data_IF_731953893128
#
_entry.id   IF_731953893128
#
_cell.length_a   1.000
_cell.length_b   1.000
_cell.length_c   1.000
_cell.angle_alpha   90.00
_cell.angle_beta   90.00
_cell.angle_gamma   90.00
#
_symmetry.space_group_name_H-M   'P 1'
#
loop_
_entity.id
_entity.type
_entity.pdbx_description
1 polymer ?
#
# COMPACT_ATOMS: atom_id res chain seq x y z
N UNK A 1 12.96 37.78 9.37
CA UNK A 1 13.19 36.88 10.43
C UNK A 1 11.58 36.07 10.14
N UNK A 2 11.94 34.14 10.01
CA UNK A 2 11.27 33.53 9.77
C UNK A 2 10.80 32.59 10.73
N UNK A 3 9.11 32.28 11.03
CA UNK A 3 9.16 31.01 11.32
C UNK A 3 9.00 29.58 11.23
N UNK A 4 9.16 28.51 11.74
CA UNK A 4 9.28 27.47 11.37
C UNK A 4 8.48 26.28 12.18
N UNK A 5 8.16 25.48 11.92
CA UNK A 5 7.03 24.94 12.99
C UNK A 5 8.32 22.83 12.74
N UNK A 6 8.62 22.49 14.02
CA UNK A 6 9.33 21.69 14.26
C UNK A 6 8.19 20.62 14.75
N UNK A 7 7.89 19.34 14.12
CA UNK A 7 7.12 18.17 15.29
C UNK A 7 7.71 17.53 15.75
N UNK A 8 7.02 17.07 16.83
CA UNK A 8 7.65 15.52 17.87
C UNK A 8 6.79 15.20 18.75
N UNK A 9 6.97 14.28 19.30
CA UNK A 9 6.36 13.51 20.50
C UNK A 9 5.90 14.16 22.02
N UNK A 10 5.06 14.69 22.27
CA UNK A 10 4.62 15.24 23.55
C UNK A 10 5.92 14.88 24.79
N UNK A 11 6.37 13.71 24.89
CA UNK A 11 7.54 13.52 25.72
C UNK A 11 8.67 14.07 25.60
N UNK A 12 9.11 14.71 24.42
CA UNK A 12 9.87 15.85 24.29
C UNK A 12 10.13 17.09 24.36
N UNK A 13 8.65 17.73 24.92
CA UNK A 13 8.40 19.17 25.58
C UNK A 13 9.56 19.53 26.61
N UNK A 14 9.85 18.96 27.99
CA UNK A 14 10.40 19.18 28.96
C UNK A 14 11.89 19.71 28.11
N UNK A 15 12.67 17.85 27.99
CA UNK A 15 14.01 18.99 27.34
C UNK A 15 14.14 20.05 26.63
N UNK A 16 13.39 20.24 25.16
CA UNK A 16 12.96 20.89 24.62
C UNK A 16 13.41 22.63 25.13
N UNK A 17 12.28 22.72 26.10
CA UNK A 17 12.03 23.77 27.20
C UNK A 17 13.40 24.72 27.82
N UNK A 18 13.95 23.31 28.15
CA UNK A 18 15.04 23.68 28.99
C UNK A 18 16.27 23.75 28.15
N UNK A 19 16.58 23.42 27.25
CA UNK A 19 17.86 23.08 25.91
C UNK A 19 17.68 23.93 24.32
N UNK A 20 16.46 23.88 24.11
CA UNK A 20 16.18 23.84 23.14
C UNK A 20 16.13 22.94 22.41
N UNK A 21 15.63 22.38 20.78
CA UNK A 21 16.14 21.71 19.84
C UNK A 21 17.47 21.00 19.80
N UNK A 22 17.73 20.27 19.44
CA UNK A 22 19.20 19.23 19.20
C UNK A 22 19.01 18.60 17.87
N UNK A 23 20.08 18.61 16.79
CA UNK A 23 20.03 18.18 15.81
C UNK A 23 20.22 16.70 15.70
N UNK A 24 19.61 15.97 14.61
CA UNK A 24 19.85 14.08 14.86
C UNK A 24 20.03 13.77 13.90
N UNK A 25 20.51 12.34 13.71
CA UNK A 25 20.95 12.39 12.21
C UNK A 25 19.74 12.05 11.58
N UNK A 26 20.05 12.62 9.86
CA UNK A 26 19.39 12.25 9.14
C UNK A 26 20.00 11.21 7.45
N UNK A 27 18.65 10.48 7.14
CA UNK A 27 19.10 9.51 6.41
C UNK A 27 19.64 10.55 4.76
N UNK A 28 20.13 11.45 4.96
CA UNK A 28 20.53 12.31 3.35
C UNK A 28 22.21 12.47 3.53
N UNK A 29 22.87 11.94 2.62
CA UNK A 29 24.43 11.29 2.69
C UNK A 29 25.16 13.10 2.98
N UNK A 30 24.68 13.83 2.48
CA UNK A 30 25.26 14.89 2.52
C UNK A 30 25.14 16.13 3.61
N UNK A 31 24.30 15.57 4.43
CA UNK A 31 23.62 16.15 5.80
C UNK A 31 23.43 15.18 6.70
N UNK A 32 24.30 14.93 7.59
CA UNK A 32 24.91 13.79 8.75
C UNK A 32 24.31 13.94 9.62
N UNK A 33 23.72 15.42 10.05
CA UNK A 33 22.64 16.18 11.70
C UNK A 33 21.54 17.12 10.91
N UNK A 34 20.33 17.63 11.27
CA UNK A 34 19.80 18.57 11.22
C UNK A 34 18.61 18.18 11.91
N UNK A 35 17.60 19.26 11.68
CA UNK A 35 16.26 19.65 12.12
C UNK A 35 15.64 19.33 10.99
N UNK A 36 14.55 18.45 11.30
CA UNK A 36 13.38 18.69 10.17
C UNK A 36 12.42 19.30 10.61
N UNK A 37 11.89 20.63 9.82
CA UNK A 37 11.13 21.86 10.23
C UNK A 37 10.20 22.35 9.12
N UNK A 38 9.29 22.36 9.34
CA UNK A 38 8.45 23.18 8.01
C UNK A 38 8.14 24.67 8.16
N UNK A 39 8.21 25.53 6.98
CA UNK A 39 7.97 27.26 7.09
C UNK A 39 6.49 27.07 7.64
N UNK A 40 6.23 28.03 7.96
CA UNK A 40 4.99 28.31 9.08
C UNK A 40 4.20 29.16 7.76
N UNK A 41 3.30 28.85 6.97
CA UNK A 41 2.68 29.41 6.03
C UNK A 41 1.20 29.43 6.42
N UNK A 42 -0.13 30.32 5.75
CA UNK A 42 -1.43 29.96 6.62
C UNK A 42 -2.25 29.04 6.49
N UNK A 43 -1.60 28.08 5.05
CA UNK A 43 -2.25 26.73 5.06
C UNK A 43 -2.06 25.86 6.42
N UNK A 44 -2.53 25.77 7.02
CA UNK A 44 -2.22 24.71 8.25
C UNK A 44 -2.33 23.09 7.70
N UNK A 45 -3.02 22.87 6.75
CA UNK A 45 -2.55 21.42 6.39
C UNK A 45 -1.40 21.17 5.58
N UNK A 46 -0.76 22.44 4.89
CA UNK A 46 0.72 22.42 4.29
C UNK A 46 1.67 22.21 5.24
N UNK A 47 1.45 23.16 6.37
CA UNK A 47 2.70 23.48 7.52
C UNK A 47 2.50 21.95 8.45
N UNK A 48 1.63 21.84 8.86
CA UNK A 48 1.58 20.48 9.73
C UNK A 48 1.78 18.94 8.97
N UNK A 49 2.12 19.17 7.58
CA UNK A 49 1.82 17.89 6.46
C UNK A 49 2.54 16.48 7.29
N UNK A 50 3.77 16.27 7.88
CA UNK A 50 4.10 15.69 8.43
C UNK A 50 3.63 14.77 9.48
N UNK A 51 2.60 15.34 10.14
CA UNK A 51 2.09 14.82 11.44
C UNK A 51 1.87 13.38 11.40
N UNK A 52 0.98 12.63 10.79
CA UNK A 52 0.19 12.07 10.57
C UNK A 52 1.68 10.74 10.28
N UNK A 53 2.52 10.91 9.30
CA UNK A 53 4.06 10.24 9.10
C UNK A 53 4.92 10.33 10.71
N UNK A 54 4.40 11.16 10.74
CA UNK A 54 6.18 11.24 12.43
C UNK A 54 4.70 10.42 13.53
N UNK A 55 3.73 10.74 13.66
CA UNK A 55 2.59 9.66 14.50
C UNK A 55 2.98 8.31 14.01
N UNK A 56 2.83 7.87 13.03
CA UNK A 56 3.02 6.55 12.70
C UNK A 56 4.45 5.27 13.98
N UNK A 57 5.70 6.36 14.02
CA UNK A 57 6.78 5.98 14.55
C UNK A 57 6.67 6.41 15.88
N UNK A 58 5.72 7.25 16.41
CA UNK A 58 6.02 7.78 17.96
C UNK A 58 4.90 6.99 18.54
N UNK A 59 5.24 6.74 19.62
CA UNK A 59 3.77 6.34 21.19
C UNK A 59 3.70 7.89 21.67
N UNK A 60 1.99 8.00 21.66
CA UNK A 60 1.38 9.18 22.21
C UNK A 60 1.43 10.43 21.00
N UNK A 61 0.66 11.39 21.89
CA UNK A 61 0.73 12.61 20.59
C UNK A 61 1.32 13.65 20.56
N UNK A 62 1.45 13.78 19.26
CA UNK A 62 2.51 14.68 18.33
C UNK A 62 1.84 15.88 19.31
N UNK A 63 3.46 17.02 18.89
CA UNK A 63 3.10 18.27 19.21
C UNK A 63 3.88 19.41 18.24
N UNK A 64 3.38 20.99 18.01
CA UNK A 64 4.50 21.50 17.49
C UNK A 64 4.83 22.36 18.17
N UNK A 65 6.62 22.60 17.52
CA UNK A 65 7.39 23.63 18.22
C UNK A 65 7.75 24.82 17.24
N UNK A 66 6.98 25.86 17.44
CA UNK A 66 7.27 26.84 17.22
C UNK A 66 8.52 27.88 17.03
N UNK A 67 9.27 28.18 15.89
CA UNK A 67 10.38 28.62 16.65
C UNK A 67 11.41 29.71 15.45
N UNK A 68 11.93 31.03 15.51
CA UNK A 68 12.23 31.94 14.65
C UNK A 68 13.67 31.65 14.89
N UNK A 69 14.19 31.91 13.03
CA UNK A 69 15.50 32.20 12.61
C UNK A 69 15.55 33.10 11.68
N UNK A 70 16.65 34.01 11.42
CA UNK A 70 17.50 34.90 10.37
C UNK A 70 16.44 34.64 9.34
N UNK A 71 16.31 35.63 8.06
CA UNK A 71 15.91 35.06 7.13
C UNK A 71 16.71 34.21 6.10
N UNK A 72 18.09 35.31 6.12
CA UNK A 72 19.35 34.65 5.61
C UNK A 72 20.13 33.41 6.35
N UNK A 73 19.46 32.56 7.23
CA UNK A 73 19.91 31.50 7.85
C UNK A 73 19.81 30.47 6.90
N UNK A 74 21.05 29.05 6.56
CA UNK A 74 21.02 28.47 5.32
C UNK A 74 20.46 27.18 6.17
N UNK A 75 19.34 26.26 5.42
CA UNK A 75 19.14 25.30 5.25
C UNK A 75 18.77 24.49 4.21
N UNK A 76 18.59 23.40 4.15
CA UNK A 76 18.29 22.22 3.10
C UNK A 76 16.40 22.21 2.71
N UNK A 77 16.56 22.72 1.90
CA UNK A 77 14.99 22.30 1.69
C UNK A 77 14.64 21.84 -0.18
N UNK A 78 13.27 20.94 -0.01
CA UNK A 78 13.34 19.71 -1.46
C UNK A 78 11.93 19.23 -1.59
N UNK A 79 11.82 18.17 -2.21
CA UNK A 79 10.52 16.58 -2.05
C UNK A 79 11.06 15.97 -1.51
N UNK A 80 10.91 15.42 -0.70
CA UNK A 80 10.38 14.12 -0.32
C UNK A 80 10.72 13.33 -1.72
N UNK A 81 11.45 11.92 -0.64
CA UNK A 81 12.45 11.74 -1.78
C UNK A 81 12.69 12.40 -2.99
N UNK A 82 13.51 13.13 -3.13
CA UNK A 82 14.24 13.98 -3.84
C UNK A 82 15.60 14.54 -3.45
N UNK A 83 16.27 14.92 -4.06
CA UNK A 83 17.89 15.44 -3.54
C UNK A 83 17.34 17.12 -2.82
N UNK A 84 17.73 17.18 -1.62
CA UNK A 84 17.88 18.72 -1.03
C UNK A 84 18.85 19.81 -1.60
N UNK A 85 18.30 20.50 -1.95
CA UNK A 85 19.03 21.99 -2.40
C UNK A 85 19.31 22.94 -1.06
N UNK A 86 20.41 23.50 -1.00
CA UNK A 86 20.55 24.38 0.14
C UNK A 86 20.07 25.50 -0.11
N UNK A 87 19.42 26.30 0.76
CA UNK A 87 18.74 27.36 0.31
C UNK A 87 18.58 28.11 1.46
N UNK A 88 18.15 29.60 1.69
CA UNK A 88 18.00 30.41 2.60
C UNK A 88 16.44 30.48 3.53
N UNK A 89 16.39 30.49 4.34
CA UNK A 89 15.05 30.55 5.00
C UNK A 89 14.01 31.29 4.28
N UNK A 90 14.17 32.25 3.99
CA UNK A 90 12.54 32.46 3.12
C UNK A 90 12.67 32.60 1.90
N UNK A 91 13.94 31.90 0.91
CA UNK A 91 14.04 31.10 -0.24
C UNK A 91 13.39 29.93 -0.07
N UNK A 92 12.97 28.95 1.10
CA UNK A 92 12.51 27.83 1.62
C UNK A 92 10.92 28.48 1.61
N UNK A 93 10.49 29.49 2.36
CA UNK A 93 8.95 29.80 2.09
C UNK A 93 8.88 30.16 1.09
N UNK A 94 9.40 31.15 -0.29
CA UNK A 94 8.77 31.44 -1.16
C UNK A 94 9.35 30.30 -1.93
N UNK A 95 9.36 29.22 -2.25
CA UNK A 95 9.48 28.06 -3.26
C UNK A 95 8.50 27.30 -2.47
N UNK A 96 7.92 26.84 -1.27
CA UNK A 96 7.04 26.33 -0.81
C UNK A 96 5.98 27.19 -1.21
N UNK A 97 5.58 28.42 -1.46
CA UNK A 97 4.35 28.85 -1.74
C UNK A 97 4.16 29.41 -3.17
N UNK A 98 5.36 28.53 -4.28
CA UNK A 98 5.01 28.49 -5.99
C UNK A 98 5.50 27.28 -6.30
N UNK A 99 5.21 26.48 -5.33
CA UNK A 99 5.30 24.94 -5.77
C UNK A 99 3.71 24.75 -6.46
N UNK A 100 3.34 23.78 -6.93
CA UNK A 100 2.34 23.63 -7.41
C UNK A 100 1.49 22.53 -6.45
N UNK A 101 2.19 21.52 -6.06
CA UNK A 101 1.74 20.96 -5.48
C UNK A 101 2.50 20.67 -4.12
N UNK A 102 2.46 21.35 -3.05
CA UNK A 102 3.47 21.48 -1.77
C UNK A 102 3.45 20.26 -0.75
N UNK A 103 2.43 19.39 -0.88
CA UNK A 103 2.54 18.14 -0.31
C UNK A 103 3.90 17.24 -0.94
N UNK A 104 4.88 17.03 0.80
CA UNK A 104 6.01 16.42 0.64
C UNK A 104 7.37 17.34 0.38
N UNK A 105 6.87 18.68 0.50
CA UNK A 105 7.97 19.57 0.63
C UNK A 105 8.46 19.39 2.19
N UNK A 106 10.03 19.57 2.18
CA UNK A 106 10.70 19.28 3.60
C UNK A 106 11.69 20.21 4.00
N UNK A 107 11.90 20.60 5.27
CA UNK A 107 13.19 21.54 5.06
C UNK A 107 14.11 21.07 6.25
N UNK A 108 15.71 20.71 6.31
CA UNK A 108 16.43 20.68 7.33
C UNK A 108 17.09 22.02 7.80
N UNK A 109 17.06 22.47 8.92
CA UNK A 109 18.00 23.00 9.76
C UNK A 109 19.02 22.31 9.85
N UNK A 110 20.53 22.65 9.66
CA UNK A 110 21.82 21.77 9.95
C UNK A 110 22.30 22.13 11.20
N UNK A 111 21.69 23.24 11.89
CA UNK A 111 22.06 23.68 13.40
C UNK A 111 21.06 23.01 14.49
N UNK A 112 21.20 23.46 15.91
CA UNK A 112 20.25 23.21 17.33
C UNK A 112 19.67 24.59 16.79
N UNK A 113 18.14 24.51 17.61
CA UNK A 113 17.70 25.70 17.61
C UNK A 113 17.54 25.94 19.09
N UNK A 114 18.30 26.82 19.39
CA UNK A 114 17.79 27.50 21.12
C UNK A 114 16.84 27.54 21.67
N UNK A 115 16.81 27.92 22.90
CA UNK A 115 15.25 28.20 23.68
C UNK A 115 14.80 29.36 23.59
N UNK A 116 15.87 30.00 22.87
CA UNK A 116 15.36 31.88 22.68
C UNK A 116 15.12 32.29 21.29
N UNK A 117 14.92 30.93 20.54
CA UNK A 117 14.45 31.07 19.05
C UNK A 117 13.50 30.60 19.23
N UNK A 118 12.65 29.40 20.25
CA UNK A 118 11.59 29.08 20.53
C UNK A 118 10.58 29.90 20.91
N UNK A 119 9.65 30.55 20.06
CA UNK A 119 8.12 31.03 20.09
C UNK A 119 7.41 30.52 20.93
N UNK A 120 6.38 29.12 20.62
CA UNK A 120 5.33 28.83 21.26
C UNK A 120 5.39 27.19 21.04
N UNK A 121 5.38 26.64 21.90
CA UNK A 121 4.91 25.24 21.95
C UNK A 121 2.65 24.87 21.98
N UNK A 122 2.73 23.91 21.01
CA UNK A 122 0.90 23.82 20.46
C UNK A 122 0.82 22.20 20.88
N UNK A 123 -0.71 22.01 21.60
CA UNK A 123 -1.05 20.77 20.71
C UNK A 123 -1.74 20.45 19.55
N UNK A 124 -1.86 19.87 18.55
CA UNK A 124 -2.27 19.99 17.19
C UNK A 124 -3.47 18.74 17.24
N UNK A 125 -4.09 18.93 16.24
CA UNK A 125 -4.85 18.12 15.58
C UNK A 125 -4.09 16.95 15.24
N UNK A 126 -4.65 15.70 16.00
CA UNK A 126 -3.61 14.47 15.49
C UNK A 126 -4.58 13.92 14.22
N UNK A 127 -5.37 14.13 13.02
CA UNK A 127 -5.51 13.91 12.55
C UNK A 127 -5.79 14.54 10.78
N UNK A 128 -4.36 15.44 11.10
CA UNK A 128 -4.09 16.33 10.30
C UNK A 128 -2.93 15.66 9.07
N UNK A 129 -2.62 15.90 8.05
CA UNK A 129 -1.15 15.23 7.58
C UNK A 129 -1.64 14.03 6.54
N UNK A 130 -0.64 13.50 5.79
CA UNK A 130 -0.23 12.31 4.95
C UNK A 130 -0.02 11.64 5.93
N UNK A 131 0.19 9.84 4.89
CA UNK A 131 0.61 8.79 5.77
C UNK A 131 1.33 7.74 4.54
N UNK A 132 2.26 7.39 4.84
CA UNK A 132 3.16 6.71 3.97
C UNK A 132 3.63 7.22 2.96
N UNK A 133 3.43 8.29 2.32
CA UNK A 133 3.80 9.52 1.11
C UNK A 133 3.08 10.35 0.46
N UNK A 134 3.18 11.71 0.41
CA UNK A 134 2.17 12.73 0.02
C UNK A 134 1.41 12.44 -1.00
N UNK A 135 1.36 11.33 -1.37
CA UNK A 135 0.14 11.11 -2.56
C UNK A 135 -0.58 9.61 -2.60
N UNK A 136 -0.33 9.34 -0.94
CA UNK A 136 -0.86 8.11 -0.54
C UNK A 136 -2.25 7.77 -0.27
N UNK A 137 -2.79 8.97 -0.64
CA UNK A 137 -4.22 9.54 -0.75
C UNK A 137 -4.92 9.41 -1.88
N UNK A 138 -4.31 9.90 -2.90
CA UNK A 138 -4.85 9.83 -4.44
C UNK A 138 -4.35 8.07 -5.07
N UNK A 139 -3.33 7.70 -4.38
CA UNK A 139 -2.85 6.33 -5.35
C UNK A 139 -3.95 5.00 -4.60
N UNK A 140 -4.13 4.28 -4.93
CA UNK A 140 -4.65 3.31 -4.49
C UNK A 140 -3.92 2.24 -3.71
N UNK A 141 -3.96 1.76 -2.49
CA UNK A 141 -3.05 0.90 -1.56
C UNK A 141 -2.34 -0.14 -2.69
N UNK A 142 -0.92 -0.69 -2.46
CA UNK A 142 -0.98 -1.97 -3.05
C UNK A 142 -1.56 -3.11 -1.73
N UNK A 143 -2.18 -3.87 -1.99
CA UNK A 143 -2.79 -5.16 -1.21
C UNK A 143 -1.75 -6.22 -1.17
N UNK A 144 -0.11 -6.34 -1.87
CA UNK A 144 0.18 -7.08 -1.10
C UNK A 144 0.82 -7.94 -0.08
N UNK A 145 1.38 -8.85 0.26
CA UNK A 145 1.99 -8.95 1.88
C UNK A 145 2.46 -8.17 2.49
N UNK A 146 3.34 -7.46 1.71
CA UNK A 146 4.63 -6.48 2.30
C UNK A 146 3.94 -5.25 2.28
N UNK A 147 2.74 -4.47 1.60
CA UNK A 147 2.28 -3.02 1.69
C UNK A 147 1.31 -3.24 2.75
N UNK A 148 0.99 -4.29 3.00
CA UNK A 148 -0.23 -4.61 4.25
C UNK A 148 -0.18 -5.69 4.34
N UNK A 149 0.65 -5.93 5.42
CA UNK A 149 1.60 -6.81 6.47
C UNK A 149 0.32 -7.60 7.05
N UNK A 150 0.43 -9.26 8.03
CA UNK A 150 -0.85 -9.27 8.35
C UNK A 150 -0.88 -8.96 10.13
N UNK A 151 -2.16 -8.21 10.05
CA UNK A 151 -2.49 -7.65 11.38
C UNK A 151 -2.93 -6.43 11.03
N UNK A 152 -2.69 -6.18 9.78
CA UNK A 152 -3.43 -4.54 9.75
C UNK A 152 -4.91 -4.20 9.93
N UNK A 153 -5.20 -3.16 10.28
CA UNK A 153 -6.70 -2.83 9.96
C UNK A 153 -7.29 -2.86 8.94
N UNK A 154 -8.63 -3.51 8.99
CA UNK A 154 -9.12 -3.61 8.14
C UNK A 154 -8.58 -4.12 6.76
N UNK A 155 -7.69 -5.34 6.59
CA UNK A 155 -6.92 -5.61 5.14
C UNK A 155 -8.23 -6.36 4.94
N UNK A 156 -8.88 -7.19 5.41
CA UNK A 156 -9.82 -7.93 4.66
C UNK A 156 -10.54 -7.10 3.83
N UNK A 157 -11.63 -6.46 4.32
CA UNK A 157 -12.16 -5.02 3.92
C UNK A 157 -11.82 -4.75 2.74
N UNK A 158 -10.39 -4.17 2.49
CA UNK A 158 -9.96 -3.47 1.40
C UNK A 158 -9.81 -4.36 0.39
N UNK A 159 -8.99 -5.91 0.43
CA UNK A 159 -9.34 -6.85 -0.37
C UNK A 159 -10.60 -7.34 -0.85
N UNK A 160 -11.67 -7.42 -0.20
CA UNK A 160 -12.94 -7.61 -0.18
C UNK A 160 -13.55 -6.74 -1.46
N UNK A 161 -12.88 -5.17 -0.97
CA UNK A 161 -13.57 -4.00 -1.90
C UNK A 161 -13.21 -4.22 -3.21
N UNK A 162 -11.51 -4.41 -3.25
CA UNK A 162 -10.60 -4.49 -4.57
C UNK A 162 -11.62 -6.11 -5.25
N UNK A 163 -11.45 -6.88 -4.55
CA UNK A 163 -12.10 -8.38 -5.32
C UNK A 163 -13.42 -7.52 -6.14
N UNK A 164 -14.42 -7.43 -5.30
CA UNK A 164 -15.82 -6.67 -6.10
C UNK A 164 -16.01 -6.07 -6.98
N UNK A 165 -14.33 -4.56 -6.81
CA UNK A 165 -14.27 -4.23 -7.80
C UNK A 165 -13.92 -4.14 -8.95
N UNK A 166 -13.43 -5.51 -9.15
CA UNK A 166 -12.65 -6.03 -10.18
C UNK A 166 -13.10 -7.21 -10.85
N UNK A 167 -14.39 -7.21 -10.07
CA UNK A 167 -15.50 -8.56 -10.84
C UNK A 167 -16.43 -7.48 -11.74
N UNK A 168 -16.74 -6.31 -10.73
CA UNK A 168 -17.88 -4.82 -11.55
C UNK A 168 -16.95 -4.39 -13.02
N UNK A 169 -15.51 -4.22 -12.77
CA UNK A 169 -14.57 -4.01 -14.16
C UNK A 169 -14.71 -4.84 -15.18
N UNK A 170 -14.71 -6.04 -14.29
CA UNK A 170 -14.60 -7.45 -15.81
C UNK A 170 -15.99 -7.42 -16.60
N UNK A 171 -17.03 -6.84 -15.83
CA UNK A 171 -18.38 -7.28 -16.50
C UNK A 171 -18.55 -5.96 -17.17
N UNK A 172 -18.05 -4.55 -17.08
CA UNK A 172 -17.81 -3.54 -17.96
C UNK A 172 -16.85 -3.77 -19.27
N UNK A 173 -15.55 -4.33 -19.38
CA UNK A 173 -14.91 -4.32 -20.32
C UNK A 173 -14.95 -5.22 -21.46
N UNK A 174 -14.61 -5.02 -22.62
CA UNK A 174 -15.01 -5.34 -24.01
C UNK A 174 -14.10 -6.49 -24.27
N UNK A 175 -12.75 -5.70 -24.02
CA UNK A 175 -11.99 -6.74 -24.73
C UNK A 175 -11.25 -8.14 -23.82
N UNK A 176 -10.91 -8.86 -24.65
CA UNK A 176 -10.40 -10.33 -23.60
C UNK A 176 -9.06 -10.43 -22.88
N UNK A 177 -8.16 -9.43 -23.52
CA UNK A 177 -6.70 -8.83 -22.78
C UNK A 177 -7.21 -8.14 -21.72
N UNK A 178 -7.98 -7.32 -21.41
CA UNK A 178 -8.36 -6.76 -20.18
C UNK A 178 -8.63 -7.70 -19.22
N UNK A 179 -9.96 -8.33 -19.95
CA UNK A 179 -10.65 -9.82 -19.15
C UNK A 179 -9.56 -10.19 -18.23
N UNK A 180 -8.82 -11.34 -19.43
CA UNK A 180 -7.17 -11.37 -18.70
C UNK A 180 -6.53 -10.64 -17.68
N UNK A 181 -6.10 -9.83 -17.83
CA UNK A 181 -5.61 -8.78 -16.76
C UNK A 181 -5.86 -8.49 -15.67
N UNK A 182 -7.76 -8.69 -15.67
CA UNK A 182 -8.54 -8.17 -14.56
C UNK A 182 -8.56 -9.59 -13.42
N UNK A 183 -8.27 -10.85 -13.71
CA UNK A 183 -8.58 -12.05 -13.84
C UNK A 183 -7.05 -12.52 -12.87
N UNK A 184 -5.80 -11.92 -13.96
CA UNK A 184 -4.39 -11.92 -12.76
C UNK A 184 -5.14 -11.33 -11.73
N UNK A 185 -5.15 -10.16 -11.62
CA UNK A 185 -5.83 -9.74 -10.15
C UNK A 185 -6.02 -9.78 -9.49
N UNK A 186 -7.36 -10.20 -9.47
CA UNK A 186 -8.20 -11.50 -9.18
C UNK A 186 -7.45 -12.69 -8.78
N UNK A 187 -6.75 -13.51 -8.89
CA UNK A 187 -5.64 -14.62 -8.40
C UNK A 187 -4.81 -13.74 -7.54
N UNK A 188 -4.23 -12.70 -7.99
CA UNK A 188 -2.98 -12.27 -6.75
C UNK A 188 -3.44 -12.08 -5.79
N UNK A 189 -4.84 -11.46 -5.59
CA UNK A 189 -5.68 -10.87 -4.35
C UNK A 189 -6.20 -12.49 -3.76
N UNK A 190 -6.23 -13.00 -4.37
CA UNK A 190 -6.79 -14.42 -3.50
C UNK A 190 -5.84 -15.04 -3.29
N UNK A 191 -4.79 -15.34 -3.55
CA UNK A 191 -2.89 -15.93 -3.33
C UNK A 191 -2.65 -15.28 -1.99
N UNK A 192 -3.27 -13.99 -1.95
CA UNK A 192 -2.75 -13.32 0.10
C UNK A 192 -3.87 -13.43 1.15
N UNK A 193 -5.45 -13.96 0.41
CA UNK A 193 -6.37 -13.47 1.20
C UNK A 193 -7.37 -14.50 1.24
N UNK A 194 -7.07 -15.62 1.87
CA UNK A 194 -7.82 -16.85 2.18
C UNK A 194 -9.18 -16.89 3.04
N UNK A 195 -9.88 -15.59 3.13
CA UNK A 195 -11.17 -15.16 3.68
C UNK A 195 -12.02 -14.70 2.60
N UNK A 196 -11.67 -14.39 1.54
CA UNK A 196 -12.82 -14.65 0.26
C UNK A 196 -13.53 -15.51 0.00
N UNK A 197 -14.53 -16.11 0.06
CA UNK A 197 -14.99 -17.25 -0.16
C UNK A 197 -16.02 -17.31 -0.81
N UNK A 198 -16.60 -15.88 -1.57
CA UNK A 198 -17.46 -16.19 -2.17
C UNK A 198 -16.72 -15.71 -4.12
N UNK A 199 -16.75 -17.11 -4.71
CA UNK A 199 -16.73 -17.79 -5.60
C UNK A 199 -17.76 -17.45 -7.09
N UNK A 200 -19.36 -17.01 -6.70
CA UNK A 200 -20.00 -17.19 -7.46
C UNK A 200 -20.12 -15.97 -8.32
N UNK A 201 -19.87 -14.89 -8.71
CA UNK A 201 -19.25 -14.06 -9.64
C UNK A 201 -18.17 -14.95 -10.56
N UNK A 202 -17.53 -15.31 -10.30
CA UNK A 202 -16.49 -16.25 -11.07
C UNK A 202 -17.16 -17.34 -11.96
N UNK A 203 -18.67 -18.27 -11.16
CA UNK A 203 -19.20 -19.09 -12.06
C UNK A 203 -19.74 -18.74 -13.33
N UNK A 204 -20.02 -17.35 -13.47
CA UNK A 204 -20.72 -17.09 -14.53
C UNK A 204 -19.72 -16.35 -15.43
N UNK A 205 -18.32 -16.72 -15.34
CA UNK A 205 -17.57 -16.19 -16.18
C UNK A 205 -17.16 -17.12 -17.10
N UNK A 206 -17.62 -18.29 -16.35
CA UNK A 206 -17.20 -19.41 -17.33
C UNK A 206 -18.37 -19.77 -18.13
N UNK A 207 -19.33 -19.02 -18.33
CA UNK A 207 -20.20 -19.05 -19.74
C UNK A 207 -19.88 -18.40 -20.71
N UNK A 208 -18.99 -18.15 -20.72
CA UNK A 208 -18.22 -16.98 -22.10
C UNK A 208 -17.53 -18.01 -23.27
N UNK A 209 -17.35 -17.55 -23.81
CA UNK A 209 -16.99 -18.50 -25.73
C UNK A 209 -15.75 -18.20 -25.27
N UNK A 210 -14.84 -17.44 -24.61
CA UNK A 210 -13.22 -17.60 -24.99
C UNK A 210 -13.08 -18.84 -23.87
N UNK A 211 -12.12 -19.32 -23.98
CA UNK A 211 -10.95 -20.60 -23.71
C UNK A 211 -10.33 -19.81 -23.00
N UNK A 212 -9.59 -18.54 -23.18
CA UNK A 212 -8.73 -18.47 -22.26
C UNK A 212 -9.13 -18.15 -20.93
N UNK A 213 -10.50 -17.17 -20.95
CA UNK A 213 -10.88 -16.95 -20.05
C UNK A 213 -11.59 -17.70 -18.73
N UNK A 214 -11.97 -18.69 -19.68
CA UNK A 214 -12.79 -20.18 -19.18
C UNK A 214 -11.39 -21.23 -18.17
N UNK A 215 -10.31 -20.72 -18.39
CA UNK A 215 -8.96 -21.43 -18.24
C UNK A 215 -8.61 -20.73 -16.96
N UNK A 216 -8.07 -19.76 -16.75
CA UNK A 216 -8.21 -18.91 -16.19
C UNK A 216 -8.85 -18.87 -14.93
N UNK A 217 -10.16 -18.65 -14.91
CA UNK A 217 -11.41 -18.66 -14.17
C UNK A 217 -11.06 -20.16 -13.31
N UNK A 218 -11.14 -21.27 -13.72
CA UNK A 218 -10.97 -22.61 -13.63
C UNK A 218 -9.46 -22.92 -12.70
N UNK A 219 -8.41 -22.00 -12.94
CA UNK A 219 -7.10 -22.00 -12.17
C UNK A 219 -7.52 -21.20 -10.58
N UNK A 220 -8.52 -20.06 -11.08
CA UNK A 220 -8.86 -19.25 -9.56
C UNK A 220 -9.24 -20.32 -9.02
N UNK A 221 -10.09 -21.30 -9.12
CA UNK A 221 -11.15 -21.74 -8.49
C UNK A 221 -10.54 -22.90 -7.34
N UNK A 222 -9.49 -22.74 -7.96
CA UNK A 222 -7.88 -23.40 -7.10
C UNK A 222 -7.79 -22.62 -5.52
N UNK A 223 -8.15 -21.61 -5.23
CA UNK A 223 -7.80 -20.67 -4.40
C UNK A 223 -9.00 -20.40 -3.47
N UNK A 224 -10.12 -21.48 -3.76
CA UNK A 224 -11.27 -21.57 -2.95
C UNK A 224 -11.42 -23.07 -2.23
N UNK A 225 -11.62 -22.60 -0.87
CA UNK A 225 -12.46 -24.44 -0.57
C UNK A 225 -13.17 -24.55 -0.29
N UNK A 226 -14.26 -24.83 -1.49
CA UNK A 226 -15.46 -25.23 -1.61
C UNK A 226 -15.84 -26.69 -2.02
N UNK A 227 -17.06 -27.75 -1.63
CA UNK A 227 -17.25 -28.73 -2.16
C UNK A 227 -17.75 -28.76 -3.33
N UNK A 228 -18.38 -27.58 -3.75
CA UNK A 228 -19.50 -26.70 -4.86
C UNK A 228 -18.45 -26.65 -5.73
N UNK A 229 -17.42 -25.73 -5.57
CA UNK A 229 -16.68 -25.60 -6.79
C UNK A 229 -15.59 -26.97 -7.30
N UNK A 230 -15.23 -28.39 -6.30
CA UNK A 230 -15.11 -29.56 -6.51
C UNK A 230 -15.87 -30.47 -7.45
N UNK A 231 -17.11 -30.33 -7.30
CA UNK A 231 -18.31 -31.10 -8.50
C UNK A 231 -18.49 -29.94 -9.82
N UNK A 232 -18.34 -28.57 -9.77
CA UNK A 232 -17.71 -27.55 -10.85
C UNK A 232 -17.02 -28.04 -11.64
N UNK A 233 -15.56 -28.11 -11.44
CA UNK A 233 -14.29 -28.46 -11.36
C UNK A 233 -14.52 -30.19 -12.17
N UNK A 234 -14.53 -31.32 -11.75
CA UNK A 234 -15.35 -32.45 -12.09
C UNK A 234 -16.65 -32.31 -13.29
N UNK A 235 -17.35 -31.64 -13.51
CA UNK A 235 -17.76 -31.54 -14.68
C UNK A 235 -16.83 -30.99 -15.92
N UNK A 236 -16.03 -30.75 -15.68
CA UNK A 236 -15.09 -30.27 -17.16
C UNK A 236 -13.83 -30.77 -17.23
N UNK A 237 -13.97 -32.05 -16.33
CA UNK A 237 -13.06 -33.61 -16.73
C UNK A 237 -13.51 -34.09 -17.70
N UNK A 238 -14.42 -33.94 -18.05
CA UNK A 238 -15.05 -34.51 -19.16
C UNK A 238 -15.95 -33.80 -20.45
N UNK A 239 -15.41 -32.57 -20.15
CA UNK A 239 -15.63 -31.94 -21.34
C UNK A 239 -15.00 -31.67 -23.08
N UNK A 240 -15.27 -31.21 -24.05
CA UNK A 240 -14.78 -31.24 -25.13
C UNK A 240 -13.69 -30.12 -25.86
N UNK A 241 -13.65 -29.43 -24.82
CA UNK A 241 -13.31 -27.89 -24.71
C UNK A 241 -11.74 -28.28 -24.73
N UNK A 242 -11.04 -29.03 -24.38
CA UNK A 242 -10.04 -29.17 -24.43
C UNK A 242 -9.58 -28.43 -22.63
N UNK A 243 -10.46 -28.58 -21.69
CA UNK A 243 -9.79 -27.78 -19.99
C UNK A 243 -9.91 -29.20 -19.30
N UNK A 244 -9.90 -30.26 -19.35
CA UNK A 244 -9.70 -31.21 -18.52
C UNK A 244 -8.72 -31.21 -17.41
N UNK A 245 -7.42 -31.04 -18.44
CA UNK A 245 -6.41 -30.89 -17.77
C UNK A 245 -6.05 -29.86 -16.93
N UNK A 246 -7.01 -28.59 -16.87
CA UNK A 246 -6.53 -27.25 -15.82
C UNK A 246 -7.55 -27.74 -15.31
N UNK A 247 -8.68 -28.59 -15.55
CA UNK A 247 -9.96 -28.76 -14.15
C UNK A 247 -9.27 -29.45 -13.22
N UNK A 248 -8.50 -31.05 -13.88
CA UNK A 248 -7.60 -31.72 -12.99
C UNK A 248 -6.60 -31.09 -11.98
N UNK A 249 -5.61 -30.26 -12.97
CA UNK A 249 -4.58 -29.20 -12.00
C UNK A 249 -4.96 -28.37 -10.77
N UNK A 250 -6.47 -28.35 -11.68
CA UNK A 250 -7.03 -26.83 -10.02
C UNK A 250 -7.80 -28.17 -9.11
N UNK A 251 -8.47 -29.36 -9.25
CA UNK A 251 -8.80 -30.08 -8.20
C UNK A 251 -7.68 -30.81 -7.39
N UNK A 252 -6.56 -30.72 -7.95
CA UNK A 252 -5.53 -31.49 -6.99
C UNK A 252 -4.81 -30.18 -6.44
N UNK A 253 -5.00 -29.00 -6.79
CA UNK A 253 -4.31 -28.13 -5.76
C UNK A 253 -5.63 -27.90 -4.70
N UNK A 254 -6.55 -28.20 -5.16
CA UNK A 254 -7.28 -27.41 -4.02
C UNK A 254 -7.74 -28.34 -2.88
N UNK A 255 -7.70 -30.12 -3.67
CA UNK A 255 -8.16 -30.81 -2.58
C UNK A 255 -7.00 -31.53 -2.64
N UNK A 256 -5.59 -31.94 -2.83
CA UNK A 256 -4.51 -32.63 -2.99
C UNK A 256 -5.07 -34.12 -2.86
N UNK A 257 -4.68 -35.25 -2.07
CA UNK A 257 -5.13 -36.37 -2.17
C UNK A 257 -6.80 -36.63 -2.41
N UNK A 258 -7.48 -35.77 -1.73
CA UNK A 258 -9.08 -35.45 -1.64
C UNK A 258 -9.89 -35.73 -3.53
N UNK A 259 -8.67 -35.02 -4.18
CA UNK A 259 -8.63 -35.22 -5.74
C UNK A 259 -8.88 -36.42 -6.21
N UNK A 260 -8.56 -37.17 -5.99
CA UNK A 260 -8.34 -38.92 -6.53
C UNK A 260 -9.58 -39.33 -6.87
N UNK A 261 -10.68 -39.52 -5.78
CA UNK A 261 -11.66 -39.69 -6.50
C UNK A 261 -12.68 -39.44 -7.79
N UNK A 262 -11.92 -38.32 -8.10
CA UNK A 262 -12.66 -37.01 -9.44
C UNK A 262 -11.71 -37.91 -10.48
N UNK A 263 -10.48 -38.15 -10.43
CA UNK A 263 -9.61 -38.49 -11.42
C UNK A 263 -9.56 -40.16 -12.19
N UNK A 264 -10.32 -40.69 -11.12
CA UNK A 264 -10.19 -42.37 -11.37
C UNK A 264 -10.37 -42.38 -12.34
N UNK A 265 -11.57 -42.30 -13.53
CA UNK A 265 -11.62 -42.50 -14.81
C UNK A 265 -10.70 -42.16 -15.94
N UNK A 266 -9.67 -40.68 -15.16
CA UNK A 266 -8.90 -40.23 -16.42
C UNK A 266 -7.17 -40.79 -15.97
N UNK A 267 -6.68 -41.80 -15.33
CA UNK A 267 -6.14 -42.10 -15.27
C UNK A 267 -5.39 -42.94 -16.34
N UNK A 268 -6.09 -42.95 -17.37
CA UNK A 268 -5.22 -43.74 -18.40
C UNK A 268 -4.86 -42.93 -19.34
N UNK A 269 -5.21 -40.91 -19.15
CA UNK A 269 -4.51 -40.03 -19.76
C UNK A 269 -3.30 -39.92 -19.46
N UNK A 270 -2.25 -39.71 -20.06
CA UNK A 270 -0.36 -39.62 -19.73
C UNK A 270 -0.54 -38.31 -19.23
N UNK A 271 -1.35 -36.90 -19.74
CA UNK A 271 -0.73 -36.11 -18.89
C UNK A 271 -1.46 -35.67 -17.60
N UNK A 272 -2.40 -36.33 -17.37
CA UNK A 272 -3.44 -36.58 -15.96
C UNK A 272 -2.42 -37.36 -15.08
N UNK A 273 -2.16 -38.70 -15.60
CA UNK A 273 -1.20 -39.75 -14.79
C UNK A 273 -0.21 -38.17 -14.20
N UNK A 274 0.46 -38.01 -15.08
CA UNK A 274 1.89 -36.83 -14.77
C UNK A 274 1.68 -35.85 -14.14
N UNK A 275 0.18 -35.06 -13.77
CA UNK A 275 -0.30 -33.94 -12.77
C UNK A 275 -0.36 -35.08 -11.33
N UNK A 276 -0.70 -35.96 -11.29
CA UNK A 276 -1.15 -36.45 -10.19
C UNK A 276 0.29 -36.82 -9.30
N UNK A 277 1.08 -37.35 -10.37
CA UNK A 277 2.08 -37.56 -9.83
C UNK A 277 2.99 -36.56 -8.89
N UNK A 278 3.29 -35.30 -10.15
CA UNK A 278 3.75 -34.11 -9.56
C UNK A 278 3.28 -33.44 -8.06
N UNK A 279 1.84 -33.48 -8.09
CA UNK A 279 1.08 -33.14 -7.00
C UNK A 279 0.79 -34.12 -5.83
N UNK A 280 0.98 -35.26 -6.07
CA UNK A 280 0.48 -36.14 -4.84
C UNK A 280 2.01 -37.20 -4.57
N UNK A 281 2.80 -37.33 -5.06
CA UNK A 281 4.64 -37.89 -4.73
C UNK A 281 5.32 -36.58 -3.78
#
# INVERSE_FOLDING_TARGET
>A
MSIFLHLTSLKNKNPILRSGIKTSPIHYEKIPMGIFCMPVIPDFSITHQWLREIKRFSNGPIIGIYFRIPDSEPLWSGRYDSELTTSSAIESIQTLRTIEDPFGFQVILPRKVTKKEIVKIKGLPQTIGWRYFPEARTKPRCLCPACLPKGWPFQNRLRENKYYSLISQFNQTRTIEEKLSILASIDDILSFSPKINDYEPLTRFLKTDSKEIQEKVLKIFSRFKSEELSKILSGYLHSKEGLEEIAAESLLIMKREGARPYLIGLESDLKIQRLISDYLD
#
